data_IF_622974424127
#
_entry.id   IF_622974424127
#
_cell.length_a   1.000
_cell.length_b   1.000
_cell.length_c   1.000
_cell.angle_alpha   90.00
_cell.angle_beta   90.00
_cell.angle_gamma   90.00
#
_symmetry.space_group_name_H-M   'P 1'
#
loop_
_entity.id
_entity.type
_entity.pdbx_description
1 polymer ?
#
# COMPACT_ATOMS: atom_id res chain seq x y z
N UNK A 1 -19.26 0.70 21.86
CA UNK A 1 -19.91 1.40 20.59
C UNK A 1 -21.23 0.53 20.44
N UNK A 2 -22.55 0.98 20.39
CA UNK A 2 -24.00 0.97 20.08
C UNK A 2 -24.07 0.08 18.25
N UNK A 3 -24.50 -0.55 18.39
CA UNK A 3 -25.06 -1.07 17.06
C UNK A 3 -25.20 0.00 16.15
N UNK A 4 -24.77 0.15 14.90
CA UNK A 4 -24.85 1.29 13.79
C UNK A 4 -24.62 0.35 12.26
N UNK A 5 -25.32 1.30 11.46
CA UNK A 5 -25.03 1.01 10.24
C UNK A 5 -23.32 1.76 9.68
N UNK A 6 -23.03 0.76 8.93
CA UNK A 6 -21.96 1.61 8.37
C UNK A 6 -21.83 1.26 6.93
N UNK A 7 -21.22 2.07 5.85
CA UNK A 7 -20.97 2.19 4.64
C UNK A 7 -19.65 2.53 3.86
N UNK A 8 -18.79 1.32 3.25
CA UNK A 8 -17.66 1.35 2.32
C UNK A 8 -18.44 1.86 0.87
N UNK A 9 -18.21 2.56 -0.02
CA UNK A 9 -18.18 2.66 -1.30
C UNK A 9 -16.86 2.99 -1.83
N UNK A 10 -16.28 1.80 -2.62
CA UNK A 10 -15.29 1.90 -3.73
C UNK A 10 -15.15 2.00 -5.57
N UNK A 11 -14.30 2.11 -5.74
CA UNK A 11 -14.78 2.16 -7.20
C UNK A 11 -14.29 0.64 -7.71
N UNK A 12 -14.78 0.11 -8.86
CA UNK A 12 -14.57 -1.20 -9.26
C UNK A 12 -13.18 -1.25 -9.94
N UNK A 13 -12.46 -0.92 -9.99
CA UNK A 13 -11.33 -0.34 -10.39
C UNK A 13 -9.81 -0.88 -9.54
N UNK A 14 -10.72 -0.80 -8.17
CA UNK A 14 -9.54 -1.57 -7.03
C UNK A 14 -10.18 -3.21 -6.43
N UNK A 15 -10.91 -3.33 -7.32
CA UNK A 15 -10.56 -5.07 -7.10
C UNK A 15 -9.97 -5.41 -8.51
N UNK A 16 -9.00 -4.92 -9.31
CA UNK A 16 -8.36 -5.53 -10.00
C UNK A 16 -6.88 -5.74 -9.32
N UNK A 17 -6.70 -6.72 -10.06
CA UNK A 17 -4.99 -7.50 -9.11
C UNK A 17 -3.90 -6.72 -10.00
N UNK A 18 -3.12 -6.66 -9.53
CA UNK A 18 -1.93 -5.89 -10.03
C UNK A 18 -0.43 -5.17 -9.29
N UNK A 19 -0.01 -4.86 -9.47
CA UNK A 19 1.23 -3.89 -8.48
C UNK A 19 0.33 -2.49 -7.99
N UNK A 20 0.42 -2.31 -7.13
CA UNK A 20 -0.17 -1.02 -6.44
C UNK A 20 0.32 -0.32 -5.32
N UNK A 21 0.38 0.80 -5.46
CA UNK A 21 0.90 1.45 -4.19
C UNK A 21 -0.42 2.68 -3.73
N UNK A 22 -0.24 2.18 -2.23
CA UNK A 22 -1.15 2.88 -1.22
C UNK A 22 -1.12 3.48 -0.52
N UNK A 23 -1.62 4.37 0.52
CA UNK A 23 -1.46 5.06 1.51
C UNK A 23 -3.01 5.13 2.42
N UNK A 24 -3.05 4.21 3.83
CA UNK A 24 -3.44 4.28 4.59
C UNK A 24 -3.47 5.97 5.13
N UNK A 25 -4.69 6.79 5.12
CA UNK A 25 -5.06 7.93 6.17
C UNK A 25 -5.46 7.56 7.43
N UNK A 26 -5.19 7.75 8.15
CA UNK A 26 -6.12 7.49 9.89
C UNK A 26 -6.32 8.68 10.70
N UNK A 27 -7.68 8.74 10.76
CA UNK A 27 -7.61 9.64 11.96
C UNK A 27 -7.65 9.13 13.26
N UNK A 28 -6.90 9.25 13.57
CA UNK A 28 -6.27 8.71 15.45
C UNK A 28 -6.64 10.09 16.22
N UNK A 29 -6.80 9.22 17.60
CA UNK A 29 -6.75 10.21 18.62
C UNK A 29 -5.83 11.28 19.16
N UNK A 30 -4.78 10.90 18.89
CA UNK A 30 -3.34 11.82 19.22
C UNK A 30 -3.14 12.35 17.81
N UNK A 31 -3.66 12.59 17.09
CA UNK A 31 -3.40 12.91 15.16
C UNK A 31 -3.42 12.88 14.00
N UNK A 32 -3.41 12.54 12.82
CA UNK A 32 -3.30 12.40 11.72
C UNK A 32 -2.15 11.09 11.48
N UNK A 33 -2.25 9.91 11.33
CA UNK A 33 -1.06 8.65 11.00
C UNK A 33 -1.26 8.32 9.92
N UNK A 34 -0.40 7.51 8.94
CA UNK A 34 -0.35 7.39 7.50
C UNK A 34 0.64 6.04 7.83
N UNK A 35 0.25 5.16 7.20
CA UNK A 35 0.66 3.69 6.44
C UNK A 35 0.75 3.86 4.91
N UNK A 36 2.34 3.70 4.64
CA UNK A 36 2.37 3.22 3.31
C UNK A 36 2.35 1.75 3.15
N UNK A 37 1.98 1.32 1.61
CA UNK A 37 1.97 0.06 1.37
C UNK A 37 2.40 0.05 0.04
N UNK A 38 2.26 -1.25 -0.68
CA UNK A 38 2.00 -1.98 -1.51
C UNK A 38 1.41 -3.45 -1.97
N UNK A 39 0.76 -3.44 -3.42
CA UNK A 39 0.80 -5.18 -3.73
C UNK A 39 1.77 -5.58 -4.26
N UNK A 40 1.72 -6.91 -4.59
CA UNK A 40 3.18 -7.32 -5.56
C UNK A 40 4.08 -8.68 -4.07
N UNK A 41 3.49 -9.40 -3.86
CA UNK A 41 4.49 -9.72 -2.52
C UNK A 41 5.35 -10.70 -2.59
N UNK A 42 6.40 -10.30 -1.82
CA UNK A 42 7.68 -10.99 -1.86
C UNK A 42 7.90 -12.84 -2.26
N UNK A 43 6.64 -13.53 -1.42
CA UNK A 43 6.56 -14.72 -1.55
C UNK A 43 5.55 -15.45 -2.69
N UNK A 44 4.53 -14.40 -3.54
CA UNK A 44 4.04 -15.57 -4.21
C UNK A 44 3.93 -14.28 -5.32
N UNK A 45 3.60 -15.10 -6.24
CA UNK A 45 3.82 -14.44 -7.79
C UNK A 45 2.77 -13.59 -8.47
N UNK A 46 1.65 -13.55 -7.53
CA UNK A 46 0.02 -12.85 -7.19
C UNK A 46 0.13 -11.76 -6.55
N UNK A 47 -0.03 -10.73 -7.56
CA UNK A 47 0.24 -9.59 -7.13
C UNK A 47 -1.47 -9.03 -7.09
N UNK A 48 -1.79 -8.90 -5.68
CA UNK A 48 -2.92 -9.23 -5.06
C UNK A 48 -3.77 -7.29 -5.69
N UNK A 49 -5.01 -6.97 -5.13
CA UNK A 49 -5.94 -6.11 -5.48
C UNK A 49 -5.51 -5.33 -4.18
N UNK A 50 -5.95 -3.78 -3.96
CA UNK A 50 -5.92 -3.14 -3.00
C UNK A 50 -7.22 -3.59 -2.02
N UNK A 51 -8.04 -3.72 -2.14
CA UNK A 51 -9.52 -4.08 -1.40
C UNK A 51 -9.20 -5.39 -0.71
N UNK A 52 -8.27 -6.74 -1.50
CA UNK A 52 -7.96 -7.49 -0.67
C UNK A 52 -6.73 -7.13 0.97
N UNK A 53 -6.30 -6.62 0.16
CA UNK A 53 -5.10 -5.63 1.53
C UNK A 53 -5.55 -5.11 2.68
N UNK A 54 -6.85 -4.30 1.80
CA UNK A 54 -7.89 -3.18 3.25
C UNK A 54 -8.34 -4.34 3.75
N UNK A 55 -8.80 -5.72 4.03
CA UNK A 55 -9.38 -6.55 5.48
C UNK A 55 -7.98 -6.85 5.74
N UNK A 56 -7.22 -7.15 5.51
CA UNK A 56 -6.08 -8.45 6.00
C UNK A 56 -4.69 -7.48 6.68
N UNK A 57 -4.73 -6.07 6.12
CA UNK A 57 -3.96 -4.62 6.92
C UNK A 57 -4.70 -4.63 8.72
N UNK A 58 -6.22 -4.57 8.69
CA UNK A 58 -6.54 -4.64 9.73
C UNK A 58 -7.01 -5.35 10.42
N UNK A 59 -7.45 -6.66 9.65
CA UNK A 59 -7.30 -8.06 10.53
C UNK A 59 -6.79 -8.02 11.83
N UNK A 60 -7.18 -9.47 12.41
CA UNK A 60 -6.25 -10.22 13.69
C UNK A 60 -5.75 -10.84 13.50
N UNK A 61 -5.19 -11.45 11.91
CA UNK A 61 -4.46 -12.77 11.29
C UNK A 61 -3.12 -12.21 11.33
N UNK A 62 -2.21 -12.71 12.46
CA UNK A 62 -0.65 -12.38 12.79
C UNK A 62 0.05 -12.28 11.44
N UNK A 63 -0.24 -12.80 10.50
CA UNK A 63 0.43 -13.00 9.07
C UNK A 63 0.13 -11.80 8.43
N UNK A 64 -0.39 -11.15 8.43
CA UNK A 64 -1.34 -10.03 7.24
C UNK A 64 -1.98 -8.57 8.16
N UNK A 65 -1.77 -8.93 9.63
CA UNK A 65 -2.15 -7.64 9.98
C UNK A 65 -1.04 -6.18 10.61
N UNK A 66 -0.64 -5.45 9.13
CA UNK A 66 0.50 -5.28 9.70
C UNK A 66 0.24 -3.85 10.18
N UNK A 67 -0.70 -3.06 9.35
CA UNK A 67 -1.34 -1.73 9.43
C UNK A 67 -1.94 -1.52 11.40
N UNK A 68 -2.66 -2.80 11.84
CA UNK A 68 -3.02 -3.09 13.08
C UNK A 68 -2.06 -3.16 14.08
N UNK A 69 -0.70 -3.69 13.92
CA UNK A 69 0.61 -4.20 14.41
C UNK A 69 1.31 -2.29 14.64
N UNK A 70 1.48 -1.81 13.68
CA UNK A 70 1.92 -0.45 13.64
C UNK A 70 1.08 0.55 14.57
N UNK A 71 -0.48 0.75 14.41
CA UNK A 71 -1.23 1.29 15.50
C UNK A 71 -0.66 1.07 17.06
N UNK A 72 -0.93 -0.43 16.93
CA UNK A 72 -0.59 -0.48 18.71
C UNK A 72 0.45 -0.28 18.86
N UNK A 73 1.52 -0.53 17.87
CA UNK A 73 3.24 -0.08 18.65
C UNK A 73 3.14 1.37 18.74
N UNK A 74 2.07 2.24 18.23
CA UNK A 74 1.99 3.55 18.49
C UNK A 74 1.30 3.97 19.30
N UNK A 75 0.87 3.05 20.62
CA UNK A 75 0.16 3.51 21.56
C UNK A 75 -1.48 3.88 21.39
N UNK A 76 -1.91 3.88 19.96
CA UNK A 76 -3.25 3.18 19.27
C UNK A 76 -3.72 2.22 19.05
N UNK A 77 -5.03 2.07 19.62
CA UNK A 77 -6.43 1.20 19.18
C UNK A 77 -6.86 1.25 17.99
N UNK A 78 -6.95 0.44 17.37
CA UNK A 78 -7.44 0.25 15.35
C UNK A 78 -8.61 1.04 16.22
N UNK A 79 -9.78 0.44 16.89
CA UNK A 79 -10.96 0.53 16.88
C UNK A 79 -11.42 2.35 17.11
N UNK A 80 -10.64 2.83 17.91
CA UNK A 80 -10.76 4.52 18.76
C UNK A 80 -10.30 5.01 17.74
N UNK A 81 -9.88 4.95 16.34
CA UNK A 81 -9.78 5.93 15.21
C UNK A 81 -10.97 6.04 14.59
N UNK A 82 -11.04 7.38 14.16
CA UNK A 82 -12.63 7.83 13.69
C UNK A 82 -12.67 7.39 12.31
N UNK A 83 -11.41 7.58 11.15
CA UNK A 83 -11.92 7.10 10.29
C UNK A 83 -10.31 6.48 9.04
N UNK A 84 -10.44 5.89 8.01
CA UNK A 84 -9.50 4.73 7.77
C UNK A 84 -9.95 5.11 5.93
N UNK A 85 -9.25 6.41 5.38
CA UNK A 85 -9.51 6.28 3.81
C UNK A 85 -7.92 5.20 3.48
N UNK A 86 -8.34 4.58 2.30
CA UNK A 86 -7.02 3.82 1.61
C UNK A 86 -7.36 4.70 0.10
N UNK A 87 -5.97 5.34 0.05
CA UNK A 87 -5.34 6.24 -1.51
C UNK A 87 -4.82 5.22 -2.01
N UNK A 88 -5.23 4.94 -3.10
CA UNK A 88 -4.36 3.88 -3.86
C UNK A 88 -4.16 4.31 -5.17
N UNK A 89 -3.11 4.15 -5.80
CA UNK A 89 -2.76 4.46 -7.31
C UNK A 89 -2.24 3.42 -8.17
N UNK A 90 -3.07 2.33 -9.26
CA UNK A 90 -2.14 1.27 -9.89
C UNK A 90 -3.65 1.19 -10.51
N UNK A 91 -3.53 -0.20 -11.51
CA UNK A 91 -2.30 -0.93 -10.97
C UNK A 91 -0.79 -0.26 -12.24
N UNK A 92 0.08 -0.01 -11.31
CA UNK A 92 1.12 0.66 -12.18
C UNK A 92 1.85 -0.70 -13.31
N UNK A 93 1.55 -1.86 -12.57
CA UNK A 93 2.00 -2.96 -13.50
C UNK A 93 0.23 -3.51 -13.17
N UNK A 94 0.45 -4.65 -14.48
CA UNK A 94 -0.61 -5.52 -14.34
C UNK A 94 -0.25 -6.85 -13.48
N UNK A 95 -0.97 -7.74 -13.10
CA UNK A 95 -0.60 -9.22 -12.84
C UNK A 95 0.16 -9.57 -13.86
N UNK A 96 1.12 -10.75 -13.40
CA UNK A 96 1.98 -11.67 -14.37
C UNK A 96 0.14 -12.47 -14.44
N UNK A 97 -0.31 -12.81 -15.78
CA UNK A 97 -1.12 -14.20 -15.67
C UNK A 97 -0.89 -15.15 -15.66
N UNK A 98 -1.39 -15.85 -15.61
CA UNK A 98 -1.51 -17.64 -15.37
C UNK A 98 -1.29 -17.98 -16.48
N UNK A 99 -0.39 -18.83 -17.61
CA UNK A 99 -0.51 -19.08 -18.43
C UNK A 99 -0.27 -20.63 -18.65
N UNK A 100 -0.18 -21.35 -17.39
CA UNK A 100 -0.19 -22.59 -17.45
C UNK A 100 1.24 -22.98 -16.77
N UNK A 101 2.50 -21.98 -16.46
CA UNK A 101 4.06 -21.87 -15.85
C UNK A 101 3.28 -22.61 -14.40
N UNK A 102 4.80 -22.86 -13.77
CA UNK A 102 5.40 -23.16 -12.75
C UNK A 102 5.33 -21.93 -11.87
N UNK A 103 4.98 -21.94 -10.68
CA UNK A 103 5.10 -20.93 -9.77
C UNK A 103 6.68 -20.41 -10.02
N UNK A 104 7.85 -20.84 -10.23
CA UNK A 104 8.71 -20.58 -9.88
C UNK A 104 9.04 -19.76 -11.18
N UNK A 105 8.54 -20.24 -12.14
CA UNK A 105 8.98 -19.12 -13.28
C UNK A 105 7.56 -17.85 -13.65
N UNK A 106 6.59 -17.82 -12.90
CA UNK A 106 5.76 -17.01 -12.02
C UNK A 106 6.57 -15.77 -11.40
N UNK A 107 7.02 -16.35 -10.48
CA UNK A 107 8.09 -15.86 -9.42
C UNK A 107 9.35 -14.92 -10.14
N UNK A 108 9.95 -15.63 -11.45
CA UNK A 108 10.96 -14.82 -12.45
C UNK A 108 10.66 -13.59 -12.78
N UNK A 109 9.18 -13.83 -13.62
CA UNK A 109 8.53 -12.84 -14.24
C UNK A 109 7.95 -11.64 -13.41
N UNK A 110 7.49 -12.41 -11.92
CA UNK A 110 7.20 -11.12 -11.17
C UNK A 110 7.90 -10.38 -10.07
N UNK A 111 9.30 -10.83 -10.26
CA UNK A 111 10.18 -10.30 -9.09
C UNK A 111 10.80 -8.72 -9.68
N UNK A 112 10.85 -8.65 -11.40
CA UNK A 112 11.40 -7.19 -11.77
C UNK A 112 10.44 -6.40 -11.07
N UNK A 113 9.11 -6.33 -11.23
CA UNK A 113 7.89 -5.55 -11.17
C UNK A 113 7.56 -5.50 -9.89
N UNK A 114 7.96 -6.23 -8.88
CA UNK A 114 8.09 -6.13 -7.56
C UNK A 114 9.13 -4.95 -6.84
N UNK A 115 10.35 -5.33 -7.42
CA UNK A 115 11.32 -4.56 -7.42
C UNK A 115 10.67 -3.44 -7.90
N UNK A 116 10.69 -2.54 -8.84
CA UNK A 116 10.55 -1.80 -9.34
C UNK A 116 9.06 -0.82 -7.97
N UNK A 117 7.91 -1.62 -7.76
CA UNK A 117 6.62 -0.98 -7.01
C UNK A 117 7.58 -0.91 -5.10
N UNK A 118 8.44 -2.12 -5.36
CA UNK A 118 9.13 -1.41 -3.66
C UNK A 118 10.12 -0.76 -3.31
N UNK A 119 11.06 -0.30 -5.25
CA UNK A 119 11.34 1.10 -4.63
C UNK A 119 10.42 2.12 -4.31
N UNK A 120 9.69 2.19 -5.37
CA UNK A 120 8.12 3.61 -5.16
C UNK A 120 8.07 3.45 -3.91
N UNK A 121 7.83 2.39 -3.28
CA UNK A 121 6.77 1.98 -2.20
C UNK A 121 7.62 2.62 -0.59
N UNK A 122 9.17 2.68 -1.15
CA UNK A 122 9.55 3.23 -0.43
C UNK A 122 10.23 4.77 -0.39
N UNK A 123 10.19 5.36 -1.87
CA UNK A 123 10.28 6.60 -1.97
C UNK A 123 8.70 7.82 -1.77
N UNK A 124 8.13 6.81 -1.88
CA UNK A 124 6.74 7.24 -1.10
C UNK A 124 6.72 7.60 0.04
N UNK A 125 7.38 6.25 0.93
CA UNK A 125 7.01 6.54 2.48
C UNK A 125 8.15 7.60 3.22
N UNK A 126 9.90 7.72 2.33
CA UNK A 126 10.54 8.38 2.78
C UNK A 126 9.97 10.13 2.42
N UNK A 127 9.38 10.16 1.61
CA UNK A 127 9.10 11.73 0.85
C UNK A 127 7.69 12.24 2.14
N UNK A 128 7.13 11.22 1.87
CA UNK A 128 5.80 11.34 2.94
C UNK A 128 6.50 11.61 4.49
N UNK A 129 7.53 10.94 4.97
CA UNK A 129 8.29 11.35 6.48
C UNK A 129 9.21 12.97 5.82
N UNK A 130 9.47 12.57 5.37
CA UNK A 130 10.51 13.92 4.50
C UNK A 130 9.58 15.67 4.54
N UNK A 131 8.25 15.33 4.15
CA UNK A 131 7.50 16.34 3.98
C UNK A 131 6.81 16.95 5.48
N UNK A 132 7.05 15.37 6.01
CA UNK A 132 6.34 16.03 7.90
C UNK A 132 5.27 15.41 7.96
N UNK A 133 4.74 14.37 7.33
CA UNK A 133 3.54 13.61 7.80
C UNK A 133 4.02 11.99 8.43
N UNK A 134 3.51 12.08 9.55
CA UNK A 134 3.37 10.87 10.52
C UNK A 134 3.04 9.89 10.04
N UNK A 135 3.98 9.30 9.35
CA UNK A 135 4.27 7.99 9.02
C UNK A 135 4.69 6.87 9.66
N UNK A 136 4.08 5.76 9.67
CA UNK A 136 4.11 4.67 10.75
C UNK A 136 5.19 3.34 10.77
N UNK A 137 4.64 2.88 8.82
CA UNK A 137 6.15 2.00 8.62
C UNK A 137 7.33 2.31 8.35
N UNK A 138 8.02 1.84 8.08
CA UNK A 138 9.67 2.10 7.63
C UNK A 138 9.68 1.05 6.32
N UNK A 139 10.20 1.57 5.25
CA UNK A 139 10.13 0.60 4.40
C UNK A 139 11.68 0.49 3.44
N UNK A 140 12.26 -0.81 3.79
CA UNK A 140 13.61 -1.29 3.69
C UNK A 140 13.73 -2.02 2.57
N UNK A 141 13.82 -0.78 1.78
CA UNK A 141 14.33 -1.49 0.26
C UNK A 141 15.82 -0.56 -0.03
N UNK A 142 16.36 -2.16 -0.90
CA UNK A 142 17.71 -1.56 -1.81
C UNK A 142 17.28 -1.72 -3.28
N UNK A 143 16.36 -2.12 -4.15
CA UNK A 143 16.10 -1.66 -5.05
C UNK A 143 16.13 -0.27 -5.71
N UNK A 144 16.54 -0.51 -6.57
CA UNK A 144 16.61 0.53 -7.69
C UNK A 144 15.44 0.64 -9.00
N UNK A 145 15.21 2.47 -9.04
CA UNK A 145 13.94 1.96 -10.32
C UNK A 145 14.89 1.97 -12.07
N UNK A 146 14.45 1.53 -12.80
CA UNK A 146 14.99 1.36 -13.95
C UNK A 146 14.32 2.91 -14.66
N UNK A 147 14.56 3.24 -15.81
CA UNK A 147 13.94 4.42 -16.80
C UNK A 147 12.34 4.68 -16.66
N UNK A 148 11.89 3.31 -17.01
CA UNK A 148 10.58 2.91 -17.13
C UNK A 148 10.13 3.28 -15.40
N UNK A 149 10.82 3.09 -14.37
CA UNK A 149 10.26 2.85 -13.23
C UNK A 149 10.48 4.20 -12.83
N UNK A 150 11.14 5.33 -12.92
CA UNK A 150 11.02 6.65 -12.99
C UNK A 150 10.09 6.98 -13.60
N UNK A 151 9.60 7.15 -14.69
CA UNK A 151 8.51 7.16 -15.82
C UNK A 151 7.48 7.26 -14.72
N UNK A 152 6.96 5.96 -14.26
CA UNK A 152 5.86 5.43 -13.72
C UNK A 152 5.85 5.95 -12.12
N UNK A 153 7.28 6.40 -11.44
CA UNK A 153 6.97 6.82 -10.11
C UNK A 153 6.32 8.10 -9.81
N UNK A 154 6.96 9.26 -11.19
CA UNK A 154 6.81 10.40 -11.39
C UNK A 154 5.26 10.58 -11.17
N UNK A 155 4.43 9.68 -12.26
CA UNK A 155 2.99 9.61 -12.01
C UNK A 155 1.84 9.78 -11.06
N UNK A 156 2.77 7.96 -10.29
CA UNK A 156 2.15 7.99 -9.01
C UNK A 156 2.06 8.81 -8.01
N UNK A 157 3.42 9.79 -7.82
CA UNK A 157 3.95 10.78 -6.89
C UNK A 157 3.02 12.01 -7.36
N UNK A 158 3.01 12.55 -8.78
CA UNK A 158 1.90 13.42 -8.96
C UNK A 158 0.32 13.44 -8.29
N UNK A 159 0.09 11.78 -8.97
CA UNK A 159 -1.39 11.48 -8.46
C UNK A 159 -1.60 11.60 -6.52
N UNK A 160 -0.37 11.28 -6.16
CA UNK A 160 -0.48 11.29 -4.51
C UNK A 160 -0.56 12.45 -3.98
N UNK A 161 -0.13 13.55 -4.94
CA UNK A 161 -0.08 14.76 -4.30
C UNK A 161 -1.14 15.64 -4.23
N UNK A 162 -2.21 15.39 -4.91
CA UNK A 162 -3.62 15.41 -4.86
C UNK A 162 -4.03 15.69 -3.19
N UNK A 163 -3.89 14.45 -2.85
CA UNK A 163 -4.05 14.12 -1.11
C UNK A 163 -2.78 14.81 0.02
N UNK A 164 -1.26 14.67 -0.31
CA UNK A 164 -0.20 14.81 0.07
C UNK A 164 0.20 15.94 -0.45
N UNK A 165 0.20 17.41 -0.62
CA UNK A 165 1.11 18.10 -1.35
C UNK A 165 1.69 18.72 -1.08
N UNK A 166 2.38 18.23 0.22
CA UNK A 166 3.92 19.06 0.70
C UNK A 166 4.71 17.18 -0.07
N UNK A 167 4.07 16.12 -0.43
CA UNK A 167 5.48 15.03 -0.75
C UNK A 167 6.21 15.70 -1.98
N UNK A 168 7.63 15.27 -1.32
CA UNK A 168 8.88 16.27 -2.16
C UNK A 168 8.91 14.80 -3.81
#
# INVERSE_FOLDING_TARGET
>A
MPAALHRLTLPGEMLQRGFWLYVWRIAAPNGPLHYVGRTGDNSSPHAAAPFTRMGQHLGTSANSNALRRNLIAHGVTPEDCTSYDLIAHGPIYPQIDHDGSDRDTLMERHKPLRDQVGAMEKLLCDGLKDAGYDVLNTVNCKWVLTPEGEEKWEEAKQAFRQDFPALR
#
